data_IF_924015915859
#
_entry.id   IF_924015915859
#
_cell.length_a   1.000
_cell.length_b   1.000
_cell.length_c   1.000
_cell.angle_alpha   90.00
_cell.angle_beta   90.00
_cell.angle_gamma   90.00
#
_symmetry.space_group_name_H-M   'P 1'
#
loop_
_entity.id
_entity.type
_entity.pdbx_description
1 polymer ?
#
# COMPACT_ATOMS: atom_id res chain seq x y z
N UNK A 1 -0.68 4.37 14.03
CA UNK A 1 -0.95 2.53 14.20
C UNK A 1 -2.14 3.06 15.34
N UNK A 2 -1.63 2.39 16.32
CA UNK A 2 -2.26 1.16 17.52
C UNK A 2 -2.62 2.66 18.62
N UNK A 3 -3.71 2.49 19.11
CA UNK A 3 -4.07 4.03 20.10
C UNK A 3 -3.45 3.23 21.67
N UNK A 4 -3.36 1.59 21.83
CA UNK A 4 -2.80 1.18 22.88
C UNK A 4 -1.55 1.41 23.33
N UNK A 5 -0.42 1.87 21.61
CA UNK A 5 0.49 1.95 22.34
C UNK A 5 1.39 3.15 23.17
N UNK A 6 2.17 3.06 24.12
CA UNK A 6 2.79 3.84 25.12
C UNK A 6 3.35 4.67 24.89
N UNK A 7 3.84 5.65 24.81
CA UNK A 7 4.75 6.96 24.46
C UNK A 7 6.51 6.20 24.05
N UNK A 8 6.82 5.31 24.94
CA UNK A 8 8.33 4.40 24.96
C UNK A 8 8.32 3.94 23.72
N UNK A 9 6.80 2.74 23.73
CA UNK A 9 6.80 1.94 22.31
C UNK A 9 6.56 2.96 21.16
N UNK A 10 5.75 4.39 20.87
CA UNK A 10 5.84 4.81 19.80
C UNK A 10 7.61 5.39 19.48
N UNK A 11 8.14 6.01 20.73
CA UNK A 11 9.74 6.18 20.75
C UNK A 11 10.49 4.94 19.63
N UNK A 12 10.37 3.86 20.33
CA UNK A 12 10.84 2.70 19.87
C UNK A 12 10.93 2.16 18.12
N UNK A 13 9.60 2.23 18.21
CA UNK A 13 8.74 2.04 16.65
C UNK A 13 8.93 2.97 15.70
N UNK A 14 9.12 4.76 16.47
CA UNK A 14 10.32 5.63 15.34
C UNK A 14 11.68 5.02 14.70
N UNK A 15 12.31 4.94 16.17
CA UNK A 15 13.67 4.88 15.61
C UNK A 15 13.89 3.56 14.82
N UNK A 16 13.31 2.71 14.95
CA UNK A 16 13.58 1.26 14.41
C UNK A 16 12.91 1.39 12.90
N UNK A 17 11.91 2.53 12.51
CA UNK A 17 11.72 2.92 11.41
C UNK A 17 12.78 3.22 10.74
N UNK A 18 13.48 4.55 11.10
CA UNK A 18 14.12 5.12 10.80
C UNK A 18 15.60 4.58 10.40
N UNK A 19 15.87 3.54 11.44
CA UNK A 19 17.26 2.67 11.43
C UNK A 19 16.80 1.83 10.41
N UNK A 20 15.87 1.56 9.81
CA UNK A 20 14.96 0.64 8.53
C UNK A 20 15.20 1.53 7.23
N UNK A 21 15.31 2.89 7.59
CA UNK A 21 14.81 2.98 6.39
C UNK A 21 16.29 3.79 5.93
N UNK A 22 17.42 3.96 6.78
CA UNK A 22 18.53 4.08 7.14
C UNK A 22 19.56 3.31 6.01
N UNK A 23 18.59 1.66 6.19
CA UNK A 23 19.29 0.68 6.07
C UNK A 23 18.62 0.64 4.40
N UNK A 24 17.97 -0.06 4.22
CA UNK A 24 17.31 -0.03 2.86
C UNK A 24 17.42 0.99 1.48
N UNK A 25 17.42 2.12 2.14
CA UNK A 25 16.96 3.45 0.59
C UNK A 25 18.13 4.25 0.64
N UNK A 26 18.98 3.93 -0.18
CA UNK A 26 19.98 4.96 -0.69
C UNK A 26 20.10 6.44 0.32
N UNK A 27 20.97 7.17 0.19
CA UNK A 27 21.02 8.59 0.91
C UNK A 27 20.21 9.79 0.01
N UNK A 28 20.11 8.94 -1.86
CA UNK A 28 19.46 10.26 -2.69
C UNK A 28 17.73 10.28 -2.14
N UNK A 29 17.34 8.91 -2.77
CA UNK A 29 16.19 8.32 -2.68
C UNK A 29 15.76 9.30 -1.06
N UNK A 30 16.23 8.52 0.10
CA UNK A 30 15.78 9.20 1.73
C UNK A 30 15.58 10.61 1.79
N UNK A 31 16.37 11.23 1.05
CA UNK A 31 16.79 13.14 0.85
C UNK A 31 15.31 13.53 -0.25
N UNK A 32 15.06 12.37 -1.38
CA UNK A 32 13.30 12.82 -1.91
C UNK A 32 12.31 12.75 -1.45
N UNK A 33 12.47 11.19 -0.68
CA UNK A 33 11.03 11.11 -0.23
C UNK A 33 10.78 12.01 1.51
N UNK A 34 11.76 12.17 1.73
CA UNK A 34 11.66 13.11 3.13
C UNK A 34 11.30 14.50 2.60
N UNK A 35 12.09 15.05 1.66
CA UNK A 35 11.91 16.40 1.38
C UNK A 35 11.02 16.81 0.48
N UNK A 36 10.51 15.98 -0.72
CA UNK A 36 9.64 15.91 -1.65
C UNK A 36 8.95 14.68 -1.84
N UNK A 37 8.96 14.15 -3.03
CA UNK A 37 8.63 12.54 -3.09
C UNK A 37 9.27 11.87 -4.31
N UNK A 38 9.70 10.73 -4.01
CA UNK A 38 10.47 9.86 -5.01
C UNK A 38 9.10 9.25 -5.91
N UNK A 39 8.92 9.57 -6.87
CA UNK A 39 8.07 8.74 -8.53
C UNK A 39 8.57 7.61 -8.21
N UNK A 40 7.65 6.47 -8.29
CA UNK A 40 7.99 5.17 -8.57
C UNK A 40 7.54 4.83 -10.03
N UNK A 41 6.27 5.37 -10.61
CA UNK A 41 5.88 4.81 -11.64
C UNK A 41 4.86 5.72 -12.16
N UNK A 42 4.55 6.14 -13.41
CA UNK A 42 3.28 6.72 -14.19
C UNK A 42 2.38 5.87 -14.78
N UNK A 43 1.25 6.08 -14.36
CA UNK A 43 0.11 5.70 -15.11
C UNK A 43 -0.72 6.54 -16.10
N UNK A 44 -1.25 5.79 -17.29
CA UNK A 44 -1.79 6.47 -18.26
C UNK A 44 -3.43 6.04 -18.08
N UNK A 45 -4.12 7.10 -18.32
CA UNK A 45 -5.93 6.59 -18.49
C UNK A 45 -6.27 8.19 -19.48
N UNK A 46 -6.75 7.20 -20.58
CA UNK A 46 -8.11 8.43 -20.96
C UNK A 46 -6.66 9.78 -21.54
N UNK A 47 -5.91 9.42 -21.99
CA UNK A 47 -4.91 10.87 -21.90
C UNK A 47 -4.62 11.29 -20.97
N UNK A 48 -4.50 10.80 -19.44
CA UNK A 48 -4.44 11.84 -18.30
C UNK A 48 -2.95 10.93 -17.33
N UNK A 49 -2.10 11.55 -17.19
CA UNK A 49 -1.18 10.77 -16.80
C UNK A 49 -1.09 10.90 -15.15
N UNK A 50 -1.34 9.82 -14.30
CA UNK A 50 -1.18 9.74 -12.99
C UNK A 50 -0.12 9.18 -12.69
N UNK A 51 0.53 9.66 -10.63
CA UNK A 51 1.92 9.68 -10.34
C UNK A 51 2.24 8.18 -9.62
N UNK A 52 2.43 7.39 -9.54
CA UNK A 52 3.04 6.55 -7.98
C UNK A 52 3.66 7.56 -7.31
N UNK A 53 3.55 8.05 -6.13
CA UNK A 53 5.01 8.82 -5.62
C UNK A 53 4.90 7.83 -3.95
N UNK A 54 5.91 7.74 -3.66
CA UNK A 54 6.55 7.38 -1.99
C UNK A 54 6.72 8.77 -1.67
N UNK A 55 6.52 8.61 -0.36
CA UNK A 55 7.02 10.06 0.49
C UNK A 55 6.61 10.50 2.11
N UNK A 56 7.41 10.88 2.46
CA UNK A 56 6.78 11.60 4.00
C UNK A 56 6.06 12.19 3.72
N UNK A 57 4.80 11.99 4.86
CA UNK A 57 3.54 13.10 4.39
C UNK A 57 3.62 13.48 5.95
N UNK A 58 3.77 14.87 6.47
CA UNK A 58 3.40 15.61 7.51
C UNK A 58 1.89 15.85 8.68
N UNK A 59 1.03 15.68 7.17
CA UNK A 59 -0.56 15.41 7.67
C UNK A 59 -0.98 13.86 7.86
N UNK A 60 -0.01 12.81 7.60
CA UNK A 60 -0.54 11.17 7.84
C UNK A 60 0.45 11.02 9.10
N UNK A 61 1.41 11.61 9.67
CA UNK A 61 2.08 10.93 10.70
C UNK A 61 1.55 10.19 11.67
N UNK A 62 0.51 10.49 11.97
CA UNK A 62 -0.62 9.94 12.62
C UNK A 62 -1.20 7.89 12.22
N UNK A 63 -0.90 7.91 10.96
CA UNK A 63 -0.94 7.11 10.21
C UNK A 63 0.01 5.93 10.00
N UNK A 64 0.94 6.87 9.98
CA UNK A 64 2.29 6.20 9.28
C UNK A 64 3.51 7.40 9.12
N UNK A 65 4.66 6.89 9.14
CA UNK A 65 6.06 8.08 8.61
C UNK A 65 6.37 7.46 6.86
N UNK A 66 6.12 6.76 6.60
CA UNK A 66 5.88 6.60 4.93
C UNK A 66 4.49 6.83 4.27
N UNK A 67 4.07 6.94 3.08
CA UNK A 67 2.82 6.59 1.99
C UNK A 67 3.34 6.64 0.79
N UNK A 68 2.81 6.04 0.30
CA UNK A 68 2.70 5.80 -1.14
C UNK A 68 1.32 6.41 -1.59
N UNK A 69 1.19 7.37 -2.43
CA UNK A 69 0.27 8.15 -3.14
C UNK A 69 0.07 7.90 -4.52
N UNK A 70 -1.33 7.79 -4.88
CA UNK A 70 -1.50 7.92 -6.32
C UNK A 70 -2.11 9.65 -6.52
N UNK A 71 -1.74 10.01 -7.49
CA UNK A 71 -1.89 11.39 -7.73
C UNK A 71 -2.31 11.89 -9.20
N UNK A 72 -2.87 13.00 -9.65
CA UNK A 72 -2.75 13.05 -11.21
C UNK A 72 -1.25 14.00 -11.38
N UNK A 73 -1.37 14.55 -12.65
CA UNK A 73 -0.25 15.41 -13.08
C UNK A 73 0.10 16.70 -12.09
N UNK A 74 -1.31 17.11 -11.43
CA UNK A 74 -1.02 18.59 -10.55
C UNK A 74 -0.75 18.11 -9.39
N UNK A 75 -0.50 16.56 -9.01
CA UNK A 75 -0.38 16.28 -7.55
C UNK A 75 -1.46 16.01 -6.32
N UNK A 76 -2.82 16.09 -7.37
CA UNK A 76 -3.91 16.10 -6.55
C UNK A 76 -4.04 14.62 -5.71
N UNK A 77 -4.17 14.59 -4.41
CA UNK A 77 -3.98 13.06 -3.94
C UNK A 77 -5.84 12.46 -4.51
N UNK A 78 -5.65 11.36 -5.40
CA UNK A 78 -6.16 10.24 -5.64
C UNK A 78 -6.60 9.19 -4.26
N UNK A 79 -5.36 9.05 -4.22
CA UNK A 79 -5.68 7.60 -2.96
C UNK A 79 -4.09 7.79 -2.50
N UNK A 80 -4.48 7.15 -0.46
CA UNK A 80 -3.18 7.07 -0.04
C UNK A 80 -3.21 5.66 0.92
N UNK A 81 -1.96 5.58 0.76
CA UNK A 81 -1.39 4.26 2.04
C UNK A 81 -0.32 4.77 3.11
N UNK A 82 -0.90 4.92 4.32
CA UNK A 82 0.14 5.28 5.07
C UNK A 82 0.50 4.34 5.80
N UNK A 83 1.81 4.22 5.93
CA UNK A 83 2.82 3.13 6.70
C UNK A 83 3.71 3.00 7.47
N UNK A 84 4.25 2.51 8.81
CA UNK A 84 5.11 2.63 9.19
C UNK A 84 5.79 0.92 9.02
N UNK A 85 7.09 1.28 9.12
CA UNK A 85 7.89 -0.63 9.10
C UNK A 85 9.15 -0.11 10.12
N UNK A 86 8.86 -1.61 11.33
CA UNK A 86 10.01 -1.79 11.93
C UNK A 86 10.02 -3.07 12.38
N UNK A 87 11.31 -3.77 12.73
CA UNK A 87 11.57 -5.29 12.45
C UNK A 87 10.92 -5.96 11.10
N UNK A 88 11.43 -5.15 10.28
CA UNK A 88 11.62 -5.27 8.93
C UNK A 88 10.18 -6.35 8.43
N UNK A 89 8.60 -5.46 8.97
CA UNK A 89 7.28 -5.45 8.81
C UNK A 89 6.74 -4.47 8.86
N UNK A 90 5.87 -4.80 7.66
CA UNK A 90 5.06 -3.21 7.26
C UNK A 90 4.08 -2.99 8.40
N UNK A 91 4.01 -2.16 8.67
CA UNK A 91 2.40 -1.75 9.79
C UNK A 91 1.54 -0.68 9.32
N UNK A 92 0.42 -0.51 8.67
CA UNK A 92 -0.79 0.19 7.58
C UNK A 92 -0.95 0.96 8.41
N UNK A 93 -1.39 2.15 8.82
CA UNK A 93 -1.98 2.68 9.62
C UNK A 93 -3.51 3.77 9.13
N UNK A 94 -3.34 3.60 7.76
CA UNK A 94 -4.69 4.21 6.97
C UNK A 94 -4.63 4.28 5.52
N UNK A 95 -5.67 4.06 4.91
CA UNK A 95 -6.11 4.11 3.66
C UNK A 95 -7.12 5.36 3.19
N UNK A 96 -6.33 6.13 2.67
CA UNK A 96 -7.77 7.23 2.14
C UNK A 96 -8.11 7.49 1.08
N UNK A 97 -9.26 7.96 0.58
CA UNK A 97 -9.68 8.55 -1.00
C UNK A 97 -9.37 9.93 -0.86
N UNK A 98 -9.03 10.41 -2.22
CA UNK A 98 -9.40 12.39 -2.22
C UNK A 98 -10.43 12.56 -1.69
N UNK A 99 -10.18 14.31 -1.63
CA UNK A 99 -11.64 14.59 -0.78
C UNK A 99 -12.80 14.46 -2.08
N UNK A 100 -12.59 14.36 -3.24
CA UNK A 100 -13.49 14.11 -4.34
C UNK A 100 -12.72 13.75 -5.63
N UNK A 101 -13.40 12.04 -5.35
CA UNK A 101 -13.32 11.02 -6.74
C UNK A 101 -14.20 11.63 -7.84
N UNK A 102 -15.24 12.89 -8.27
CA UNK A 102 -15.23 13.20 -9.57
C UNK A 102 -15.21 12.24 -10.54
N UNK A 103 -15.39 10.66 -10.46
CA UNK A 103 -15.96 9.65 -11.59
C UNK A 103 -14.14 9.02 -11.19
N UNK A 104 -13.21 9.54 -10.38
CA UNK A 104 -11.88 8.97 -10.83
C UNK A 104 -11.93 6.87 -10.83
N UNK A 105 -12.85 7.12 -9.59
CA UNK A 105 -12.57 5.43 -9.05
C UNK A 105 -13.30 4.75 -10.00
N UNK A 106 -14.16 5.31 -11.17
CA UNK A 106 -14.99 4.44 -12.14
C UNK A 106 -14.33 4.15 -13.26
N UNK A 107 -13.44 5.42 -13.57
CA UNK A 107 -12.31 5.06 -14.76
C UNK A 107 -10.97 4.62 -14.53
N UNK A 108 -10.77 4.41 -13.42
CA UNK A 108 -9.08 3.72 -12.50
C UNK A 108 -9.81 2.18 -12.85
N UNK A 109 -11.01 1.95 -12.47
CA UNK A 109 -11.67 0.42 -12.13
C UNK A 109 -11.92 0.11 -13.96
N UNK A 110 -12.05 0.88 -14.53
CA UNK A 110 -12.36 0.35 -16.14
C UNK A 110 -10.89 0.15 -16.98
N UNK A 111 -10.12 1.42 -16.54
CA UNK A 111 -8.71 1.24 -16.94
C UNK A 111 -7.95 -0.15 -16.74
N UNK A 112 -7.83 -0.55 -15.44
CA UNK A 112 -7.42 -1.38 -14.89
C UNK A 112 -7.97 -3.05 -14.49
N UNK A 113 -8.72 -3.43 -15.41
CA UNK A 113 -9.57 -4.49 -15.72
C UNK A 113 -9.89 -4.40 -14.77
N UNK A 114 -10.99 -3.99 -13.66
CA UNK A 114 -11.61 -4.43 -12.96
C UNK A 114 -11.37 -4.23 -11.41
N UNK A 115 -10.10 -3.49 -11.35
CA UNK A 115 -9.32 -3.17 -9.97
C UNK A 115 -9.57 -2.29 -9.23
N UNK A 116 -10.00 -1.80 -8.66
CA UNK A 116 -10.02 -1.02 -7.65
C UNK A 116 -9.38 -0.15 -7.18
N UNK A 117 -9.15 1.40 -7.56
CA UNK A 117 -8.31 2.05 -6.85
C UNK A 117 -7.59 1.45 -5.25
N UNK A 118 -8.53 1.47 -4.46
CA UNK A 118 -7.85 1.10 -2.73
C UNK A 118 -7.44 -0.35 -2.96
N UNK A 119 -7.75 -1.01 -3.53
CA UNK A 119 -7.27 -2.47 -4.19
C UNK A 119 -6.10 -2.11 -4.67
N UNK A 120 -5.82 -1.34 -5.33
CA UNK A 120 -4.83 -1.01 -6.37
C UNK A 120 -3.59 -1.00 -5.56
N UNK A 121 -4.13 0.34 -4.80
CA UNK A 121 -3.17 0.58 -3.34
C UNK A 121 -2.90 -0.43 -2.36
N UNK A 122 -3.09 -1.25 -2.21
CA UNK A 122 -3.33 -2.71 -1.22
C UNK A 122 -2.18 -3.66 -1.79
N UNK A 123 -2.11 -3.67 -3.28
CA UNK A 123 -1.58 -4.94 -4.23
C UNK A 123 -0.32 -3.93 -4.52
N UNK A 124 -0.04 -2.79 -4.63
CA UNK A 124 1.34 -1.90 -4.86
C UNK A 124 1.87 -2.15 -3.47
N UNK A 125 1.47 -1.71 -2.21
CA UNK A 125 2.21 -2.10 -1.26
C UNK A 125 2.52 -3.69 -1.06
N UNK A 126 2.07 -4.27 -1.31
CA UNK A 126 2.49 -5.59 -1.56
C UNK A 126 3.92 -6.11 -2.15
N UNK A 127 3.61 -5.64 -3.44
CA UNK A 127 4.56 -5.45 -4.46
C UNK A 127 5.73 -4.43 -4.20
N UNK A 128 6.00 -3.67 -3.57
CA UNK A 128 6.49 -3.13 -3.12
C UNK A 128 7.05 -3.93 -1.62
N UNK A 129 6.23 -4.48 -1.14
CA UNK A 129 7.20 -5.32 0.32
C UNK A 129 7.41 -6.54 -0.23
N UNK A 130 7.19 -7.02 -1.18
CA UNK A 130 8.03 -7.89 -1.80
C UNK A 130 9.52 -7.69 -1.97
N UNK A 131 9.60 -6.41 -3.01
CA UNK A 131 10.57 -6.07 -3.53
C UNK A 131 11.53 -5.70 -1.99
N UNK A 132 10.99 -4.98 -1.29
CA UNK A 132 12.00 -4.77 0.28
C UNK A 132 12.32 -6.06 0.70
N UNK A 133 11.65 -6.64 0.32
CA UNK A 133 11.97 -8.04 1.45
C UNK A 133 11.49 -7.93 2.48
N UNK A 134 10.34 -7.76 3.49
CA UNK A 134 9.20 -7.85 3.94
C UNK A 134 8.91 -8.66 4.49
N UNK A 135 9.09 -9.10 6.05
CA UNK A 135 8.61 -10.22 6.14
C UNK A 135 6.84 -10.54 6.73
N UNK A 136 6.15 -9.18 6.97
CA UNK A 136 4.86 -9.33 7.30
C UNK A 136 4.18 -8.22 6.89
N UNK A 137 2.98 -8.03 6.98
CA UNK A 137 1.99 -6.74 6.53
C UNK A 137 1.15 -6.63 7.59
N UNK A 138 1.07 -6.13 8.41
CA UNK A 138 0.17 -5.48 9.55
C UNK A 138 -0.97 -4.60 9.00
N UNK A 139 -2.10 -4.40 9.09
CA UNK A 139 -3.19 -3.49 9.33
C UNK A 139 -4.12 -2.86 10.08
N UNK A 140 -3.89 -1.81 10.43
CA UNK A 140 -4.38 -1.25 11.49
C UNK A 140 -6.31 -1.95 11.46
N UNK A 141 -7.02 -2.54 12.47
CA UNK A 141 -8.45 -2.49 12.98
C UNK A 141 -8.97 -1.14 13.16
N UNK A 142 -10.68 -1.30 12.82
CA UNK A 142 -11.30 -0.67 13.32
C UNK A 142 -11.16 -0.05 14.49
N UNK A 143 -10.51 -1.00 15.76
CA UNK A 143 -10.78 -0.36 17.24
C UNK A 143 -9.07 0.36 17.37
N UNK A 144 -8.14 -0.13 16.90
CA UNK A 144 -7.05 0.54 17.32
C UNK A 144 -6.78 2.11 16.62
N UNK A 145 -7.32 2.20 15.68
CA UNK A 145 -7.61 3.66 14.57
C UNK A 145 -7.08 4.63 15.39
N UNK A 146 -5.78 5.29 14.91
CA UNK A 146 -5.87 7.04 15.95
C UNK A 146 -6.77 7.86 16.08
N UNK A 147 -7.78 7.87 15.52
CA UNK A 147 -9.26 8.48 15.47
C UNK A 147 -10.16 7.89 15.73
N UNK A 148 -10.09 6.69 16.36
CA UNK A 148 -11.27 6.72 17.42
C UNK A 148 -11.12 6.68 18.89
N UNK A 149 -10.24 7.66 19.10
CA UNK A 149 -9.68 7.73 20.76
C UNK A 149 -10.71 8.47 21.42
N UNK A 150 -11.98 8.37 22.33
CA UNK A 150 -12.88 9.16 22.27
C UNK A 150 -13.21 10.79 22.81
N UNK A 151 -12.07 11.48 22.05
CA UNK A 151 -11.72 12.44 21.77
C UNK A 151 -12.65 13.05 20.31
N UNK A 152 -12.88 12.23 19.43
CA UNK A 152 -13.23 12.58 17.76
C UNK A 152 -14.75 12.06 17.69
N UNK A 153 -15.39 11.59 18.12
CA UNK A 153 -17.48 12.07 18.30
C UNK A 153 -17.44 11.26 17.47
N UNK A 154 -18.98 11.37 16.94
CA UNK A 154 -19.47 10.52 15.90
C UNK A 154 -19.58 10.13 14.54
N UNK A 155 -18.14 10.99 14.08
CA UNK A 155 -17.37 11.08 12.83
C UNK A 155 -16.50 10.02 12.60
N UNK A 156 -15.80 10.11 13.56
CA UNK A 156 -15.05 8.62 13.81
C UNK A 156 -15.55 7.48 13.37
N UNK A 157 -16.49 7.50 13.81
CA UNK A 157 -17.41 5.71 13.98
C UNK A 157 -17.90 5.55 12.39
N UNK A 158 -18.31 6.63 11.80
CA UNK A 158 -18.42 6.27 10.06
C UNK A 158 -17.22 6.19 9.46
N UNK A 159 -16.15 6.52 9.47
CA UNK A 159 -15.33 6.42 8.94
C UNK A 159 -14.46 5.15 9.21
N UNK A 160 -14.75 4.24 10.63
CA UNK A 160 -14.24 3.09 10.69
C UNK A 160 -15.12 1.60 10.90
N UNK A 161 -16.28 1.91 9.53
CA UNK A 161 -16.91 0.58 9.49
C UNK A 161 -16.15 0.27 8.16
N UNK A 162 -15.41 0.63 7.19
CA UNK A 162 -14.61 0.49 5.88
C UNK A 162 -13.80 -0.12 5.94
N UNK A 163 -12.62 -0.08 6.80
CA UNK A 163 -10.96 -0.61 7.09
C UNK A 163 -11.06 -2.06 6.72
N UNK A 164 -11.71 -2.82 7.76
CA UNK A 164 -11.95 -4.10 8.09
C UNK A 164 -12.22 -4.94 6.64
N UNK A 165 -13.49 -4.66 6.03
CA UNK A 165 -14.19 -5.23 4.77
C UNK A 165 -12.97 -4.99 3.77
N UNK A 166 -12.38 -4.10 3.70
CA UNK A 166 -10.66 -3.86 2.87
C UNK A 166 -9.80 -4.60 3.17
N UNK A 167 -10.08 -5.24 4.32
CA UNK A 167 -9.09 -5.76 4.94
C UNK A 167 -9.13 -7.18 4.34
N UNK A 168 -10.25 -7.56 4.68
CA UNK A 168 -10.98 -9.21 4.51
C UNK A 168 -11.26 -9.59 2.88
N UNK A 169 -11.44 -8.58 2.05
CA UNK A 169 -11.47 -8.60 0.45
C UNK A 169 -10.33 -8.77 -0.07
N UNK A 170 -8.84 -8.62 0.98
CA UNK A 170 -7.73 -9.11 0.42
C UNK A 170 -6.83 -10.34 1.45
N UNK A 171 -7.77 -11.44 1.85
CA UNK A 171 -7.16 -12.24 2.66
C UNK A 171 -6.78 -12.24 4.00
N UNK A 172 -6.78 -10.46 4.58
CA UNK A 172 -7.18 -10.23 5.72
C UNK A 172 -7.13 -11.02 6.69
N UNK A 173 -6.90 -11.46 7.89
CA UNK A 173 -7.27 -12.28 9.08
C UNK A 173 -6.79 -11.43 10.58
N UNK A 174 -8.15 -11.55 11.13
CA UNK A 174 -7.43 -10.61 12.84
C UNK A 174 -6.32 -11.31 13.28
N UNK A 175 -5.45 -10.70 13.51
CA UNK A 175 -3.98 -11.17 14.23
C UNK A 175 -4.29 -10.49 15.61
N UNK A 176 -4.40 -9.57 16.25
CA UNK A 176 -4.59 -8.88 17.49
C UNK A 176 -5.70 -8.07 17.89
N UNK A 177 -5.56 -7.37 18.70
CA UNK A 177 -6.89 -6.45 19.33
C UNK A 177 -6.21 -5.29 18.44
N UNK A 178 -5.69 -5.06 17.84
CA UNK A 178 -5.16 -3.27 16.84
C UNK A 178 -5.15 -4.06 15.41
N UNK A 179 -4.94 -5.06 14.93
CA UNK A 179 -4.39 -5.33 13.58
C UNK A 179 -4.91 -6.68 12.77
N UNK A 180 -4.94 -6.63 11.76
CA UNK A 180 -5.37 -7.36 10.55
C UNK A 180 -4.17 -8.09 10.12
N UNK A 181 -3.26 -9.27 10.08
CA UNK A 181 -2.15 -9.80 9.12
C UNK A 181 -2.97 -10.03 7.34
N UNK A 182 -2.36 -9.01 6.55
CA UNK A 182 -2.17 -9.61 5.32
C UNK A 182 -1.34 -10.72 4.90
N UNK A 183 -1.76 -11.55 3.43
CA UNK A 183 -0.71 -12.11 3.10
C UNK A 183 0.13 -11.28 2.07
N UNK A 184 1.43 -11.46 2.50
CA UNK A 184 2.14 -10.11 0.74
C UNK A 184 2.15 -10.82 -0.15
N UNK A 185 1.86 -12.06 -0.49
CA UNK A 185 1.54 -12.47 -1.78
C UNK A 185 -0.09 -12.92 -1.89
N UNK A 186 -0.70 -11.96 -2.85
CA UNK A 186 -1.89 -12.02 -3.39
C UNK A 186 -2.73 -13.08 -4.01
N UNK A 187 -3.67 -14.01 -3.35
CA UNK A 187 -4.27 -15.20 -3.75
C UNK A 187 -4.89 -14.42 -5.53
N UNK A 188 -4.55 -15.06 -6.37
CA UNK A 188 -4.83 -15.14 -7.54
C UNK A 188 -6.62 -16.42 -7.70
N UNK A 189 -7.55 -15.87 -8.23
CA UNK A 189 -8.84 -16.22 -8.33
C UNK A 189 -8.51 -17.35 -9.91
N UNK A 190 -8.93 -18.77 -9.00
CA UNK A 190 -9.17 -19.70 -10.32
C UNK A 190 -10.22 -19.29 -11.19
N UNK A 191 -9.81 -19.07 -12.43
CA UNK A 191 -10.41 -18.59 -14.09
C UNK A 191 -11.34 -19.50 -14.77
N UNK A 192 -11.32 -21.05 -14.47
CA UNK A 192 -11.94 -22.05 -14.86
C UNK A 192 -13.72 -21.71 -14.44
N UNK A 193 -14.18 -21.63 -13.47
CA UNK A 193 -15.17 -21.39 -13.00
C UNK A 193 -16.01 -20.41 -13.50
N UNK A 194 -15.10 -18.96 -14.13
CA UNK A 194 -16.15 -17.67 -14.28
C UNK A 194 -16.33 -17.85 -15.63
N UNK A 195 -17.36 -16.39 -15.93
CA UNK A 195 -18.01 -17.12 -17.35
C UNK A 195 -16.82 -16.13 -18.34
N UNK A 196 -16.87 -16.17 -19.12
CA UNK A 196 -16.06 -16.28 -20.76
C UNK A 196 -15.71 -14.30 -20.19
N UNK A 197 -16.41 -13.76 -20.30
CA UNK A 197 -15.82 -12.26 -20.17
C UNK A 197 -15.27 -11.64 -18.63
N UNK A 198 -15.28 -12.81 -17.44
CA UNK A 198 -15.35 -12.74 -16.33
C UNK A 198 -13.34 -13.28 -16.51
N UNK A 199 -13.65 -14.16 -16.85
CA UNK A 199 -12.18 -15.27 -17.42
C UNK A 199 -11.29 -14.15 -17.99
N UNK A 200 -11.96 -13.35 -19.24
CA UNK A 200 -10.87 -11.92 -20.04
C UNK A 200 -10.25 -11.07 -18.96
N UNK A 201 -11.23 -10.55 -18.37
CA UNK A 201 -10.94 -9.78 -17.68
C UNK A 201 -9.76 -10.05 -16.28
N UNK A 202 -9.84 -11.00 -15.83
CA UNK A 202 -8.87 -10.99 -14.95
C UNK A 202 -7.79 -11.98 -15.52
N UNK A 203 -7.94 -12.57 -16.52
CA UNK A 203 -6.32 -12.58 -17.33
C UNK A 203 -5.69 -11.30 -17.46
N UNK A 204 -5.96 -10.27 -18.66
CA UNK A 204 -5.78 -9.35 -18.40
C UNK A 204 -5.21 -8.60 -17.33
N UNK A 205 -6.03 -8.41 -16.02
CA UNK A 205 -6.01 -7.97 -14.98
C UNK A 205 -4.49 -8.63 -14.30
N UNK A 206 -4.32 -9.65 -14.36
CA UNK A 206 -3.12 -10.94 -14.05
C UNK A 206 -1.91 -10.51 -15.05
N UNK A 207 -2.49 -10.21 -16.01
CA UNK A 207 -0.83 -9.93 -17.02
C UNK A 207 -0.33 -8.51 -17.10
N UNK A 208 -1.09 -7.59 -16.37
CA UNK A 208 -1.17 -6.09 -16.20
C UNK A 208 0.02 -6.53 -15.02
N UNK A 209 -0.77 -6.89 -13.56
CA UNK A 209 -0.10 -6.91 -12.50
C UNK A 209 1.14 -7.30 -12.61
N UNK A 210 1.73 -8.46 -13.33
CA UNK A 210 2.73 -9.10 -13.71
C UNK A 210 4.15 -8.43 -14.51
N UNK A 211 3.31 -7.25 -15.30
CA UNK A 211 4.39 -6.53 -15.77
C UNK A 211 4.35 -5.16 -14.27
N UNK A 212 3.53 -4.55 -14.17
CA UNK A 212 3.07 -3.54 -13.54
C UNK A 212 4.67 -3.89 -12.25
N UNK A 213 4.33 -5.33 -11.57
CA UNK A 213 5.16 -5.94 -10.37
C UNK A 213 6.65 -5.69 -10.78
N UNK A 214 7.06 -6.22 -11.98
CA UNK A 214 8.42 -5.72 -12.52
C UNK A 214 8.67 -4.61 -12.98
N UNK A 215 7.98 -3.50 -12.87
CA UNK A 215 8.54 -2.03 -13.31
C UNK A 215 8.60 -1.37 -12.03
N UNK A 216 7.95 -1.46 -11.20
CA UNK A 216 7.96 -1.51 -9.55
C UNK A 216 9.37 -1.73 -8.99
N UNK A 217 9.57 -3.06 -8.94
CA UNK A 217 10.84 -3.80 -8.32
C UNK A 217 12.07 -3.17 -9.13
N UNK A 218 11.57 -2.74 -10.62
CA UNK A 218 13.11 -2.26 -10.98
C UNK A 218 13.58 -0.90 -10.71
N UNK A 219 12.01 0.05 -10.40
CA UNK A 219 12.84 1.17 -9.99
C UNK A 219 12.98 1.11 -8.77
N UNK A 220 11.97 0.23 -7.73
CA UNK A 220 12.94 0.24 -6.07
C UNK A 220 14.06 0.03 -5.81
N UNK A 221 14.62 -1.02 -6.79
CA UNK A 221 15.97 -1.65 -6.40
C UNK A 221 17.12 -0.67 -7.16
N UNK A 222 16.79 0.79 -7.81
CA UNK A 222 17.57 1.61 -8.31
C UNK A 222 17.66 2.54 -6.97
N UNK A 223 16.51 2.59 -6.06
CA UNK A 223 16.75 3.58 -4.56
C UNK A 223 17.31 3.01 -3.38
N UNK A 224 16.99 1.61 -3.66
CA UNK A 224 17.67 0.61 -2.45
C UNK A 224 19.23 0.78 -2.54
N UNK A 225 19.84 0.31 -1.34
CA UNK A 225 21.01 -0.29 -0.80
C UNK A 225 20.64 -2.39 -1.67
N UNK A 226 21.77 -2.28 -2.29
CA UNK A 226 21.86 -4.04 -3.24
C UNK A 226 21.25 -4.43 -2.31
N UNK A 227 19.86 -5.41 -2.66
CA UNK A 227 19.61 -6.37 -1.74
C UNK A 227 19.62 -8.01 -2.89
N UNK A 228 20.41 -8.87 -2.25
CA UNK A 228 20.89 -10.05 -3.11
C UNK A 228 19.67 -10.75 -2.55
N UNK A 229 18.75 -11.01 -3.54
CA UNK A 229 17.25 -11.58 -3.99
C UNK A 229 17.63 -12.80 -4.46
N UNK A 230 17.76 -13.55 -3.71
CA UNK A 230 17.90 -14.92 -4.63
C UNK A 230 16.82 -15.00 -5.27
N UNK A 231 16.56 -15.47 -6.89
CA UNK A 231 15.82 -15.96 -7.63
C UNK A 231 14.74 -16.81 -7.03
N UNK A 232 13.51 -15.72 -7.05
CA UNK A 232 11.88 -17.48 -6.49
C UNK A 232 12.19 -17.95 -8.02
N UNK A 233 12.56 -19.08 -7.36
CA UNK A 233 12.43 -20.34 -8.42
C UNK A 233 10.67 -20.36 -8.87
N UNK A 234 10.19 -19.65 -10.24
CA UNK A 234 9.21 -20.14 -10.78
C UNK A 234 9.21 -21.75 -10.96
N UNK A 235 8.30 -22.42 -10.27
CA UNK A 235 8.09 -23.69 -10.22
C UNK A 235 7.30 -23.65 -11.75
N UNK A 236 7.77 -24.29 -12.69
CA UNK A 236 7.40 -24.60 -13.74
C UNK A 236 6.84 -25.22 -13.58
N UNK A 237 5.10 -25.76 -13.27
CA UNK A 237 4.14 -26.40 -14.07
C UNK A 237 4.40 -27.63 -15.55
N UNK A 238 4.73 -28.34 -15.20
CA UNK A 238 4.78 -29.43 -16.26
C UNK A 238 3.47 -29.87 -16.83
#
# INVERSE_FOLDING_TARGET
LCTDFSKKEKIEILSKHYDWFEDKFTTQARHQIYNERLNLLELEIDEQTYLLNLSFERNARKEGELTLSLTDSMLNKMYTISFSVFNNDIYIGGVQGGANDNGFSRTFTKAFYGLRPKSFMVETLRLMATSLGINHIYAVNESGHVYNASRYGKKGKAISLKYNCLWEEHDGQQHDKCFYALPIQSTRKDLEPLKRQKRKLYRERYAWLDQYEQDLHNVISQHTHGTDMTPIQLAKAS
#
